data_IF_360838760934
#
_entry.id   IF_360838760934
#
_cell.length_a   1.000
_cell.length_b   1.000
_cell.length_c   1.000
_cell.angle_alpha   90.00
_cell.angle_beta   90.00
_cell.angle_gamma   90.00
#
_symmetry.space_group_name_H-M   'P 1'
#
loop_
_entity.id
_entity.type
_entity.pdbx_description
1 polymer ?
#
# COMPACT_ATOMS: atom_id res chain seq x y z
N UNK A 1 -44.67 42.31 23.83
CA UNK A 1 -43.64 41.86 24.46
C UNK A 1 -43.25 40.31 23.44
N UNK A 2 -42.29 40.49 22.47
CA UNK A 2 -41.76 38.99 21.29
C UNK A 2 -40.68 38.33 22.13
N UNK A 3 -41.28 37.30 22.77
CA UNK A 3 -40.22 36.34 23.30
C UNK A 3 -39.33 36.10 22.14
N UNK A 4 -38.23 36.42 21.96
CA UNK A 4 -37.14 35.84 20.98
C UNK A 4 -36.61 34.04 21.65
N UNK A 5 -37.08 33.40 20.84
CA UNK A 5 -37.01 32.17 21.10
C UNK A 5 -35.15 32.20 20.29
N UNK A 6 -34.45 32.27 21.28
CA UNK A 6 -32.73 31.87 20.85
C UNK A 6 -32.70 30.15 20.62
N UNK A 7 -32.69 29.71 19.70
CA UNK A 7 -32.72 28.76 19.14
C UNK A 7 -31.09 28.20 19.04
N UNK A 8 -30.33 28.36 20.43
CA UNK A 8 -29.10 27.36 20.51
C UNK A 8 -28.74 26.35 19.45
N UNK A 9 -29.09 26.40 18.36
CA UNK A 9 -28.08 25.49 17.37
C UNK A 9 -26.78 25.01 17.93
N UNK A 10 -26.86 23.81 18.84
CA UNK A 10 -25.96 22.85 19.35
C UNK A 10 -25.21 22.45 17.40
N UNK A 11 -24.51 23.46 17.07
CA UNK A 11 -23.88 22.66 16.20
C UNK A 11 -22.64 21.84 17.29
N UNK A 12 -23.35 20.41 17.13
CA UNK A 12 -22.46 19.15 17.19
C UNK A 12 -22.18 18.69 16.40
N UNK A 13 -21.16 19.76 15.70
CA UNK A 13 -19.76 19.01 14.78
C UNK A 13 -19.18 18.06 15.52
N UNK A 14 -19.92 17.24 15.49
CA UNK A 14 -18.63 15.58 16.01
C UNK A 14 -17.77 15.74 15.12
N UNK A 15 -16.36 15.95 15.17
CA UNK A 15 -15.39 15.95 15.36
C UNK A 15 -15.09 14.08 14.96
N UNK A 16 -15.77 13.96 13.79
CA UNK A 16 -15.73 12.58 13.61
C UNK A 16 -13.65 12.64 13.27
N UNK A 17 -13.58 11.69 14.72
CA UNK A 17 -11.98 11.82 14.65
C UNK A 17 -11.65 10.82 13.93
N UNK A 18 -10.91 11.13 12.90
CA UNK A 18 -10.79 9.94 11.77
C UNK A 18 -10.05 9.01 12.19
N UNK A 19 -10.67 7.55 12.28
CA UNK A 19 -9.95 6.91 12.61
C UNK A 19 -8.60 6.38 12.61
N UNK A 20 -7.63 5.92 13.36
CA UNK A 20 -5.99 5.68 12.92
C UNK A 20 -6.27 4.01 12.60
N UNK A 21 -5.40 3.91 11.50
CA UNK A 21 -5.43 2.88 10.58
C UNK A 21 -5.60 1.62 11.69
N UNK A 22 -4.57 1.31 13.09
CA UNK A 22 -4.72 0.62 13.50
C UNK A 22 -6.29 0.40 14.34
N UNK A 23 -7.73 1.52 14.50
CA UNK A 23 -8.96 0.86 14.63
C UNK A 23 -9.50 0.12 13.16
N UNK A 24 -9.20 0.15 12.15
CA UNK A 24 -9.57 0.03 10.75
C UNK A 24 -9.45 -2.08 10.80
N UNK A 25 -8.27 -2.13 11.04
CA UNK A 25 -7.27 -3.24 11.19
C UNK A 25 -8.00 -4.32 12.45
N UNK A 26 -8.18 -3.73 13.35
CA UNK A 26 -8.21 -4.26 14.71
C UNK A 26 -9.78 -5.17 14.67
N UNK A 27 -10.51 -5.04 13.61
CA UNK A 27 -11.71 -6.03 12.97
C UNK A 27 -11.59 -7.05 12.70
N UNK A 28 -12.61 -8.18 12.94
CA UNK A 28 -12.55 -9.70 12.56
C UNK A 28 -12.84 -9.35 10.64
N UNK A 29 -13.38 -8.48 10.59
CA UNK A 29 -13.58 -8.49 8.59
C UNK A 29 -12.19 -9.22 7.67
N UNK A 30 -12.28 -9.81 6.92
CA UNK A 30 -11.23 -9.67 5.46
C UNK A 30 -10.29 -8.86 5.24
N UNK A 31 -9.19 -8.82 4.98
CA UNK A 31 -8.29 -7.26 4.53
C UNK A 31 -9.40 -6.92 3.61
N UNK A 32 -9.51 -7.42 2.72
CA UNK A 32 -10.02 -6.93 1.55
C UNK A 32 -11.30 -6.18 1.48
N UNK A 33 -11.98 -6.30 2.61
CA UNK A 33 -13.06 -5.65 2.85
C UNK A 33 -13.24 -4.61 3.72
N UNK A 34 -12.02 -4.71 5.00
CA UNK A 34 -11.42 -3.13 5.49
C UNK A 34 -10.59 -2.44 4.60
N UNK A 35 -10.04 -2.83 3.22
CA UNK A 35 -9.41 -1.50 2.80
C UNK A 35 -10.47 -1.02 2.07
N UNK A 36 -11.46 -1.50 1.98
CA UNK A 36 -12.94 -0.63 0.64
C UNK A 36 -13.60 0.21 2.02
N UNK A 37 -12.99 0.53 3.32
CA UNK A 37 -13.41 0.93 4.25
C UNK A 37 -13.68 3.19 3.85
N UNK A 38 -14.65 3.38 4.11
CA UNK A 38 -14.49 5.11 4.08
C UNK A 38 -13.28 5.33 5.39
N UNK A 39 -12.23 6.12 4.38
CA UNK A 39 -11.34 6.92 5.50
C UNK A 39 -10.19 5.82 5.80
N UNK A 40 -10.13 4.39 5.23
CA UNK A 40 -9.16 3.60 4.95
C UNK A 40 -7.82 4.47 4.58
N UNK A 41 -8.23 4.56 3.59
CA UNK A 41 -7.32 5.27 2.28
C UNK A 41 -6.39 6.42 3.44
N UNK A 42 -7.33 7.24 3.77
CA UNK A 42 -6.59 8.68 4.53
C UNK A 42 -6.09 8.37 6.01
N UNK A 43 -6.16 7.08 6.19
CA UNK A 43 -5.58 6.52 8.15
C UNK A 43 -3.99 6.09 7.26
N UNK A 44 -4.13 4.83 6.29
CA UNK A 44 -2.57 4.18 5.72
C UNK A 44 -2.15 5.51 5.01
N UNK A 45 -2.38 6.49 4.15
CA UNK A 45 -1.57 7.59 4.16
C UNK A 45 -0.66 8.10 4.92
N UNK A 46 -1.20 8.40 5.86
CA UNK A 46 -0.24 8.54 7.25
C UNK A 46 0.41 8.03 7.33
N UNK A 47 1.19 7.13 7.65
CA UNK A 47 1.63 5.99 7.70
C UNK A 47 2.49 5.68 6.53
N UNK A 48 2.06 5.92 5.02
CA UNK A 48 2.99 5.70 3.77
C UNK A 48 4.04 7.44 3.86
N UNK A 49 5.17 7.00 3.38
CA UNK A 49 6.21 8.14 2.96
C UNK A 49 5.16 9.28 1.80
N UNK A 50 5.15 9.96 2.37
CA UNK A 50 5.20 11.39 1.39
C UNK A 50 6.07 12.20 0.48
N UNK A 51 6.47 10.57 -0.59
CA UNK A 51 7.66 10.92 -2.03
C UNK A 51 7.08 10.88 -3.26
N UNK A 52 7.13 11.72 -3.92
CA UNK A 52 6.49 12.18 -5.34
C UNK A 52 7.32 10.97 -6.33
N UNK A 53 6.85 10.10 -6.67
CA UNK A 53 7.64 9.42 -8.03
C UNK A 53 6.31 9.26 -9.05
N UNK A 54 7.47 8.97 -9.81
CA UNK A 54 7.12 8.99 -11.65
C UNK A 54 5.77 7.20 -11.59
N UNK A 55 4.35 7.20 -11.39
CA UNK A 55 3.74 6.09 -11.82
C UNK A 55 2.80 6.07 -13.05
N UNK A 56 3.38 6.62 -13.70
CA UNK A 56 2.90 6.78 -15.55
C UNK A 56 3.44 7.41 -15.81
N UNK A 57 3.99 7.37 -17.44
CA UNK A 57 4.16 8.20 -18.58
C UNK A 57 3.38 9.87 -18.33
N UNK A 58 2.36 10.18 -18.17
CA UNK A 58 1.32 10.82 -18.82
C UNK A 58 0.99 11.92 -17.48
N UNK A 59 1.50 11.04 -15.91
CA UNK A 59 1.05 12.04 -14.84
C UNK A 59 1.84 12.68 -14.12
N UNK A 60 2.73 12.84 -14.76
CA UNK A 60 4.24 13.32 -13.96
C UNK A 60 4.83 12.50 -12.56
N UNK A 61 5.28 13.64 -11.23
CA UNK A 61 5.29 12.63 -10.49
C UNK A 61 3.95 13.10 -9.24
N UNK A 62 3.77 12.33 -8.81
CA UNK A 62 2.89 11.88 -7.63
C UNK A 62 3.05 11.18 -6.30
N UNK A 63 2.20 11.60 -5.22
CA UNK A 63 2.70 11.04 -4.05
C UNK A 63 2.32 9.30 -3.97
N UNK A 64 3.57 8.65 -3.66
CA UNK A 64 3.15 7.24 -3.52
C UNK A 64 2.40 6.74 -2.99
N UNK A 65 1.77 7.46 -2.28
CA UNK A 65 0.37 6.55 -1.35
C UNK A 65 -0.68 6.62 -2.79
N UNK A 66 -0.82 7.57 -3.55
CA UNK A 66 -1.81 7.70 -4.54
C UNK A 66 -1.49 6.74 -5.61
N UNK A 67 -0.45 5.88 -5.82
CA UNK A 67 -0.61 4.73 -6.75
C UNK A 67 -0.75 3.41 -5.96
N UNK A 68 0.05 3.53 -4.72
CA UNK A 68 -0.65 2.44 -3.61
C UNK A 68 -1.41 1.72 -3.52
N UNK A 69 -2.12 2.83 -3.12
CA UNK A 69 -3.78 2.94 -2.44
C UNK A 69 -4.51 2.19 -4.12
N UNK A 70 -4.20 2.45 -5.64
CA UNK A 70 -5.09 2.04 -6.32
C UNK A 70 -4.58 0.16 -6.24
N UNK A 71 -3.08 0.13 -6.08
CA UNK A 71 -2.86 -1.30 -5.96
C UNK A 71 -3.41 -2.43 -4.99
N UNK A 72 -4.15 -1.73 -4.15
CA UNK A 72 -4.56 -2.34 -3.17
C UNK A 72 -6.05 -2.90 -3.42
N UNK A 73 -7.51 -1.82 -3.99
CA UNK A 73 -8.60 -1.69 -4.10
C UNK A 73 -8.96 -2.99 -5.19
N UNK A 74 -8.23 -3.33 -6.06
CA UNK A 74 -8.92 -4.13 -6.88
C UNK A 74 -8.18 -5.96 -6.46
N UNK A 75 -9.35 -6.65 -5.87
CA UNK A 75 -9.08 -7.81 -4.98
C UNK A 75 -9.24 -9.39 -5.84
N UNK A 76 -9.76 -8.69 -7.26
CA UNK A 76 -10.40 -10.45 -7.97
C UNK A 76 -9.05 -11.30 -8.58
N UNK A 77 -7.84 -10.89 -8.80
CA UNK A 77 -7.23 -11.65 -9.22
C UNK A 77 -6.48 -12.79 -8.67
N UNK A 78 -6.57 -14.05 -9.15
CA UNK A 78 -5.78 -15.48 -8.78
C UNK A 78 -4.57 -14.68 -7.79
N UNK A 79 -4.21 -15.64 -6.74
CA UNK A 79 -2.96 -15.75 -5.97
C UNK A 79 -2.81 -14.02 -5.02
N UNK A 80 -3.57 -13.54 -4.74
CA UNK A 80 -3.65 -12.48 -3.79
C UNK A 80 -3.57 -12.76 -2.61
N UNK A 81 -2.41 -12.35 -1.52
CA UNK A 81 -2.45 -12.69 -0.42
C UNK A 81 -3.27 -11.60 1.09
N UNK A 82 -4.34 -12.60 1.49
CA UNK A 82 -4.97 -12.27 2.53
C UNK A 82 -4.77 -12.62 3.56
N UNK A 83 -4.22 -12.01 4.90
CA UNK A 83 -4.24 -12.39 6.22
C UNK A 83 -4.70 -11.22 7.30
N UNK A 84 -5.06 -11.71 8.32
CA UNK A 84 -5.66 -10.90 9.20
C UNK A 84 -5.85 -11.42 10.55
N UNK A 85 -4.86 -11.75 11.62
CA UNK A 85 -5.01 -12.48 12.52
C UNK A 85 -4.80 -11.12 13.88
N UNK A 86 -4.22 -11.92 15.21
CA UNK A 86 -4.50 -10.85 16.32
C UNK A 86 -2.68 -9.65 15.98
N UNK A 87 -2.27 -10.42 16.00
CA UNK A 87 -0.60 -10.26 15.11
C UNK A 87 -0.38 -9.38 13.52
N UNK A 88 -0.83 -9.94 13.11
CA UNK A 88 -0.82 -9.22 11.68
C UNK A 88 -1.66 -8.58 10.58
N UNK A 89 -1.80 -7.88 10.00
CA UNK A 89 -2.69 -7.60 8.84
C UNK A 89 -2.01 -7.77 7.54
N UNK A 90 -2.35 -8.83 6.42
CA UNK A 90 -1.90 -8.80 5.19
C UNK A 90 -2.66 -8.72 3.86
N UNK A 91 -2.41 -7.80 3.23
CA UNK A 91 -3.10 -7.87 1.92
C UNK A 91 -2.79 -7.28 0.90
N UNK A 92 -2.93 -8.18 -0.56
CA UNK A 92 -2.45 -7.78 -1.76
C UNK A 92 -3.34 -7.47 -2.82
N UNK A 93 -3.04 -6.74 -3.66
CA UNK A 93 -3.71 -6.31 -4.63
C UNK A 93 -2.92 -6.29 -5.95
N UNK A 94 -3.90 -5.62 -6.92
CA UNK A 94 -3.36 -5.28 -8.61
C UNK A 94 -4.26 -4.00 -8.80
N UNK A 95 -3.18 -3.12 -9.74
CA UNK A 95 -4.07 -1.67 -10.20
C UNK A 95 -5.35 -2.55 -11.34
N UNK A 96 -6.10 -1.83 -11.55
CA UNK A 96 -7.13 -2.21 -12.25
C UNK A 96 -6.68 -1.78 -13.70
N UNK A 97 -7.38 -2.81 -14.74
CA UNK A 97 -6.66 -3.18 -16.13
C UNK A 97 -4.84 -3.41 -16.19
N UNK A 98 -4.31 -3.16 -15.20
CA UNK A 98 -2.74 -3.50 -15.12
C UNK A 98 -2.78 -4.32 -13.94
N UNK A 99 -2.78 -5.54 -13.73
CA UNK A 99 -2.15 -6.53 -13.25
C UNK A 99 -1.12 -6.98 -13.20
N UNK A 100 -0.17 -6.60 -13.76
CA UNK A 100 1.70 -6.71 -13.49
C UNK A 100 1.87 -5.54 -12.42
N UNK A 101 1.15 -4.52 -12.64
CA UNK A 101 1.68 -3.58 -11.39
C UNK A 101 0.55 -4.34 -9.86
N UNK A 102 0.94 -4.16 -8.61
CA UNK A 102 1.08 -4.98 -7.72
C UNK A 102 1.14 -3.62 -6.58
N UNK A 103 0.47 -4.25 -5.67
CA UNK A 103 0.57 -3.77 -4.35
C UNK A 103 0.44 -4.74 -3.26
N UNK A 104 1.18 -4.86 -2.27
CA UNK A 104 1.54 -5.76 -1.10
C UNK A 104 1.48 -4.60 0.36
N UNK A 105 0.43 -4.93 1.39
CA UNK A 105 0.25 -3.86 2.26
C UNK A 105 0.67 -5.31 3.75
N UNK A 106 1.67 -5.15 4.63
CA UNK A 106 2.43 -5.76 5.57
C UNK A 106 1.80 -4.88 6.98
N UNK A 107 1.34 -5.16 8.10
CA UNK A 107 0.97 -4.83 8.87
C UNK A 107 1.19 -5.92 10.56
N UNK A 108 2.23 -4.86 11.46
CA UNK A 108 2.48 -5.53 12.70
C UNK A 108 1.48 -4.83 13.59
N UNK A 109 0.75 -5.58 14.16
CA UNK A 109 -0.35 -4.62 14.89
C UNK A 109 0.04 -4.43 16.36
N UNK A 110 1.09 -5.47 16.95
CA UNK A 110 1.60 -5.31 18.07
C UNK A 110 2.72 -4.09 17.97
N UNK A 111 3.69 -4.46 17.27
CA UNK A 111 4.65 -3.51 16.39
C UNK A 111 4.29 -1.89 15.88
N UNK A 112 3.16 -1.91 15.90
CA UNK A 112 2.54 -1.05 15.12
C UNK A 112 3.51 -0.50 13.77
N UNK A 113 3.87 -1.46 13.05
CA UNK A 113 4.97 -1.21 12.32
C UNK A 113 3.67 -1.80 10.26
N UNK A 114 4.30 -0.41 9.53
CA UNK A 114 3.35 -0.27 8.35
C UNK A 114 4.36 -0.33 7.88
N UNK A 115 4.59 -0.99 6.69
CA UNK A 115 4.96 -1.52 5.90
C UNK A 115 4.62 -2.09 4.14
N UNK A 116 4.97 -1.02 3.11
CA UNK A 116 3.84 -0.96 1.93
C UNK A 116 5.21 -1.70 1.00
N UNK A 117 5.05 -2.84 0.02
CA UNK A 117 5.51 -2.62 -1.17
C UNK A 117 4.74 -2.95 -2.51
N UNK A 118 5.34 -2.01 -3.68
CA UNK A 118 4.76 -2.39 -4.99
C UNK A 118 5.36 -2.81 -6.14
N UNK A 119 5.02 -3.25 -7.15
CA UNK A 119 5.25 -3.56 -8.38
C UNK A 119 4.81 -2.57 -9.32
N UNK A 120 6.32 -2.10 -10.37
CA UNK A 120 5.50 -1.07 -10.96
C UNK A 120 6.88 -0.96 -12.22
N UNK A 121 6.49 0.21 -13.02
CA UNK A 121 7.09 -0.16 -14.60
C UNK A 121 7.76 0.88 -15.22
N UNK A 122 8.07 1.82 -13.87
CA UNK A 122 8.02 3.68 -14.13
C UNK A 122 9.31 3.79 -13.48
N UNK A 123 9.87 4.72 -14.05
CA UNK A 123 11.22 5.38 -13.48
C UNK A 123 11.80 6.53 -14.18
N UNK A 124 11.79 7.20 -13.45
CA UNK A 124 12.28 8.78 -13.85
C UNK A 124 11.93 9.56 -15.23
N UNK A 125 9.92 9.34 -15.63
CA UNK A 125 9.15 9.68 -16.35
C UNK A 125 9.52 8.64 -17.11
N UNK A 126 10.68 7.48 -17.61
CA UNK A 126 10.21 6.33 -18.54
C UNK A 126 9.53 5.37 -18.00
N UNK A 127 9.13 4.91 -19.26
CA UNK A 127 8.15 3.11 -18.95
C UNK A 127 9.28 2.23 -19.30
N UNK A 128 9.21 1.33 -18.47
CA UNK A 128 10.43 0.33 -18.83
C UNK A 128 9.89 -1.17 -18.61
N UNK A 129 9.26 -1.60 -20.16
CA UNK A 129 8.54 -2.65 -20.02
C UNK A 129 9.17 -3.87 -19.82
N UNK A 130 10.44 -3.83 -19.92
CA UNK A 130 11.05 -5.19 -19.57
C UNK A 130 11.89 -5.58 -18.44
N UNK A 131 11.44 -4.19 -17.50
CA UNK A 131 11.73 -4.76 -15.93
C UNK A 131 11.11 -3.95 -15.06
N UNK A 132 10.53 -5.19 -14.33
CA UNK A 132 9.52 -4.50 -12.81
C UNK A 132 10.49 -4.48 -12.08
N UNK A 133 9.73 -3.41 -11.32
CA UNK A 133 10.84 -2.52 -10.25
C UNK A 133 9.91 -2.81 -8.85
N UNK A 134 10.64 -3.92 -7.90
CA UNK A 134 10.00 -3.81 -6.72
C UNK A 134 10.24 -2.60 -5.80
N UNK A 135 9.68 -1.46 -5.34
CA UNK A 135 9.65 -0.51 -4.24
C UNK A 135 9.27 -0.97 -3.27
N UNK A 136 10.19 -0.83 -1.95
CA UNK A 136 9.26 -1.31 -0.82
C UNK A 136 9.34 0.22 0.22
N UNK A 137 8.52 0.16 0.55
CA UNK A 137 8.40 1.49 1.43
C UNK A 137 7.95 1.77 2.86
N UNK A 138 8.72 2.49 3.65
CA UNK A 138 8.71 2.57 5.01
C UNK A 138 9.08 4.17 5.94
N UNK A 139 8.40 4.29 6.56
CA UNK A 139 8.42 5.45 7.50
C UNK A 139 9.32 5.00 9.03
N UNK A 140 9.28 4.29 9.14
CA UNK A 140 9.95 3.93 10.41
C UNK A 140 11.62 3.57 10.60
N UNK A 141 11.75 3.04 8.90
CA UNK A 141 13.01 1.94 9.01
C UNK A 141 13.72 2.70 8.46
N UNK A 142 15.41 3.34 8.63
CA UNK A 142 16.23 3.65 8.01
C UNK A 142 17.29 3.00 6.28
N UNK A 143 16.97 1.71 6.73
CA UNK A 143 17.59 0.92 6.31
C UNK A 143 16.53 -0.74 5.62
N UNK A 144 16.72 -1.13 4.44
CA UNK A 144 16.23 -2.49 4.19
C UNK A 144 16.96 -3.60 5.27
N UNK A 145 18.00 -3.64 6.03
CA UNK A 145 18.55 -4.36 6.73
C UNK A 145 17.80 -4.79 7.73
N UNK A 146 17.59 -3.66 8.23
CA UNK A 146 16.85 -2.95 9.55
C UNK A 146 14.97 -3.74 9.42
N UNK A 147 14.56 -4.39 8.26
CA UNK A 147 13.06 -4.45 8.16
C UNK A 147 13.00 -5.73 8.85
N UNK A 148 11.88 -5.92 9.45
CA UNK A 148 11.34 -7.16 10.18
C UNK A 148 11.33 -8.24 9.57
N UNK A 149 12.02 -9.53 9.75
CA UNK A 149 12.92 -11.11 9.02
C UNK A 149 11.13 -11.38 8.19
N UNK A 150 9.53 -11.26 9.29
CA UNK A 150 8.42 -12.22 8.78
C UNK A 150 8.61 -10.95 8.37
N UNK A 151 8.61 -9.66 7.80
CA UNK A 151 8.17 -8.94 6.70
C UNK A 151 9.03 -9.90 5.56
N UNK A 152 10.16 -9.82 5.23
CA UNK A 152 10.86 -10.12 4.47
C UNK A 152 10.42 -11.69 3.63
N UNK A 153 10.37 -12.67 4.48
CA UNK A 153 9.38 -13.78 4.62
C UNK A 153 8.14 -13.61 3.73
N UNK A 154 7.41 -12.99 4.27
CA UNK A 154 5.62 -12.67 3.88
C UNK A 154 6.34 -12.15 2.19
N UNK A 155 6.76 -11.09 1.95
CA UNK A 155 7.29 -10.66 0.73
C UNK A 155 7.67 -11.19 -0.19
N UNK A 156 8.35 -12.27 0.12
CA UNK A 156 8.73 -13.44 -0.61
C UNK A 156 7.99 -14.42 -1.22
N UNK A 157 7.17 -14.26 0.13
CA UNK A 157 6.36 -15.95 -0.36
C UNK A 157 5.18 -15.03 -1.52
N UNK A 158 4.98 -13.70 -1.30
CA UNK A 158 3.93 -13.05 -2.28
C UNK A 158 4.31 -12.75 -3.59
N UNK A 159 6.11 -12.72 -3.73
CA UNK A 159 6.56 -12.39 -5.03
C UNK A 159 6.66 -14.00 -5.64
N UNK A 160 7.06 -14.87 -4.99
CA UNK A 160 7.01 -16.16 -5.60
C UNK A 160 5.26 -16.85 -5.80
N UNK A 161 4.41 -15.85 -5.24
CA UNK A 161 2.96 -16.46 -5.57
C UNK A 161 2.24 -15.42 -7.03
N UNK A 162 3.37 -14.72 -7.01
CA UNK A 162 2.86 -14.02 -8.02
C UNK A 162 3.46 -14.60 -9.76
N UNK A 163 4.68 -15.55 -9.50
CA UNK A 163 4.95 -15.68 -10.58
C UNK A 163 3.65 -17.13 -11.31
N UNK A 164 2.53 -17.32 -10.84
CA UNK A 164 2.03 -18.15 -11.56
C UNK A 164 0.80 -17.48 -12.03
N UNK A 165 0.74 -16.10 -12.03
CA UNK A 165 -0.11 -15.52 -12.63
C UNK A 165 -0.11 -14.93 -13.96
N UNK A 166 0.93 -15.21 -14.50
CA UNK A 166 1.13 -14.54 -16.06
C UNK A 166 -0.12 -15.50 -17.30
N UNK A 167 -0.92 -14.32 -17.14
CA UNK A 167 -1.81 -14.47 -18.61
C UNK A 167 -1.22 -14.77 -19.94
N UNK A 168 0.36 -13.61 -20.16
CA UNK A 168 0.97 -13.57 -21.12
C UNK A 168 2.39 -15.19 -20.68
N UNK A 169 1.84 -16.46 -21.18
CA UNK A 169 2.28 -17.55 -21.20
C UNK A 169 4.07 -17.68 -21.86
N UNK A 170 4.39 -16.70 -22.46
CA UNK A 170 5.67 -16.84 -22.87
C UNK A 170 6.74 -15.87 -22.40
N UNK A 171 6.40 -14.89 -21.50
CA UNK A 171 7.37 -13.62 -20.46
C UNK A 171 7.79 -14.11 -19.31
N UNK A 172 7.39 -15.12 -18.25
CA UNK A 172 6.90 -14.95 -17.01
C UNK A 172 8.52 -14.43 -16.15
N UNK A 173 9.83 -14.69 -16.80
CA UNK A 173 11.54 -14.14 -16.11
C UNK A 173 11.14 -12.98 -16.37
N UNK A 174 10.25 -11.70 -17.12
CA UNK A 174 10.08 -9.95 -17.18
C UNK A 174 9.27 -9.89 -16.29
N UNK A 175 8.71 -10.76 -15.46
CA UNK A 175 7.69 -10.03 -14.90
C UNK A 175 7.90 -9.74 -12.97
N UNK A 176 9.49 -10.63 -12.83
CA UNK A 176 9.81 -10.86 -11.68
C UNK A 176 10.74 -9.67 -11.25
N UNK A 177 10.80 -8.15 -10.50
CA UNK A 177 11.55 -7.69 -10.06
C UNK A 177 12.82 -7.46 -10.17
N UNK A 178 13.30 -6.80 -11.28
CA UNK A 178 14.84 -7.09 -11.52
C UNK A 178 15.57 -6.31 -10.64
N UNK A 179 15.27 -5.18 -10.08
CA UNK A 179 15.61 -4.43 -9.39
C UNK A 179 14.66 -3.94 -8.18
N UNK A 180 15.45 -4.38 -7.31
CA UNK A 180 14.42 -3.73 -5.43
C UNK A 180 14.68 -1.90 -5.20
N UNK A 181 14.21 -1.63 -4.48
CA UNK A 181 14.29 0.13 -4.38
C UNK A 181 13.87 -0.18 -2.69
N UNK A 182 14.24 0.51 -1.72
CA UNK A 182 13.92 1.14 -0.40
C UNK A 182 13.54 2.45 -0.03
N UNK A 183 12.46 2.63 0.09
CA UNK A 183 12.39 4.35 0.72
C UNK A 183 12.15 4.22 2.33
N UNK A 184 13.25 4.93 2.90
CA UNK A 184 13.21 4.86 3.80
C UNK A 184 12.60 5.92 4.68
N UNK A 185 12.91 5.88 5.94
CA UNK A 185 12.01 7.06 6.84
C UNK A 185 12.22 8.41 6.73
N UNK A 186 13.60 8.92 5.83
CA UNK A 186 14.04 10.04 5.51
C UNK A 186 13.69 9.96 4.20
N UNK A 187 12.41 9.70 3.36
CA UNK A 187 11.93 9.83 1.79
C UNK A 187 13.54 9.40 0.71
N UNK A 188 14.14 8.92 1.13
CA UNK A 188 15.65 8.66 0.50
C UNK A 188 15.40 7.31 -0.06
N UNK A 189 15.39 7.44 -1.73
CA UNK A 189 15.61 5.96 -2.20
C UNK A 189 16.81 5.42 -2.51
N UNK A 190 16.75 4.10 -1.82
CA UNK A 190 18.04 3.33 -1.98
C UNK A 190 17.69 2.05 -2.97
N UNK A 191 18.74 1.84 -4.11
CA UNK A 191 18.53 0.28 -4.41
C UNK A 191 19.73 -0.56 -3.10
N UNK A 192 18.15 -1.63 -3.23
CA UNK A 192 18.40 -2.91 -2.04
C UNK A 192 19.90 -4.29 -3.23
N UNK A 193 20.92 -4.28 -2.97
CA UNK A 193 21.57 -5.45 -3.28
C UNK A 193 21.44 -6.76 -2.67
#
# INVERSE_FOLDING_TARGET
KLLGIVVLGLLLSGNAYAKNLFEYISSDHPPKLIVGYDGFNEALNKEINDLNIYLGIREGKKPIYNSFNQLLINSDADGEIEFNDENYFIVSGCRPHSCPEKGFLWIDKKEKIVLAAMIHYFIDDKKDIDNGYLLIISKKFKSYGDLPIKFKEDLNTWLSTRSKWDYVKNDIKKLIPSVKRFVNSDNKIETVK
#
